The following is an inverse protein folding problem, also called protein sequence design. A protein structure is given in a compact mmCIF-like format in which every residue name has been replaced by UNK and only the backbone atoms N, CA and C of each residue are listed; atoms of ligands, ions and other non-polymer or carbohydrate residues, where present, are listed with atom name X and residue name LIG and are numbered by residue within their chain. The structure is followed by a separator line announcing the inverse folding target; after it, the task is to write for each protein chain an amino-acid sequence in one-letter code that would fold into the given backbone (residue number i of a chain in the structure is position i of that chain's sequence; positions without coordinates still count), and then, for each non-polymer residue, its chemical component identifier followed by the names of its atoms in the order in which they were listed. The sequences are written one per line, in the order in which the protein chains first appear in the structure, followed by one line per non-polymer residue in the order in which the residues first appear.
data_IF_092835098212
#
_entry.id   IF_092835098212
#
_cell.length_a   1.000
_cell.length_b   1.000
_cell.length_c   1.000
_cell.angle_alpha   90.00
_cell.angle_beta   90.00
_cell.angle_gamma   90.00
#
_symmetry.space_group_name_H-M   'P 1'
#
loop_
_entity.id
_entity.type
_entity.pdbx_description
1 polymer ?
#
# COMPACT_ATOMS: atom_id res chain seq x y z
N UNK A 1 -1.86 -8.05 27.00
CA UNK A 1 -2.34 -6.56 26.95
C UNK A 1 -3.76 -7.12 25.79
N UNK A 2 -4.65 -7.06 26.63
CA UNK A 2 -6.03 -7.29 26.21
C UNK A 2 -6.65 -6.74 25.00
N UNK A 3 -6.31 -6.93 24.06
CA UNK A 3 -7.29 -6.10 22.65
C UNK A 3 -8.75 -6.46 22.82
N UNK A 4 -9.55 -6.48 24.20
CA UNK A 4 -10.90 -6.82 24.93
C UNK A 4 -11.77 -5.61 24.79
N UNK A 5 -10.69 -4.47 25.46
CA UNK A 5 -11.26 -3.44 25.92
C UNK A 5 -12.80 -2.64 25.23
N UNK A 6 -12.83 -3.06 23.60
CA UNK A 6 -13.95 -2.84 22.87
C UNK A 6 -15.18 -3.61 23.16
N UNK A 7 -14.53 -5.16 23.31
CA UNK A 7 -16.00 -6.10 24.02
C UNK A 7 -17.21 -5.42 25.07
N UNK A 8 -16.04 -5.20 25.97
CA UNK A 8 -16.87 -4.70 27.36
C UNK A 8 -17.07 -3.29 27.48
N UNK A 9 -16.91 -2.42 26.05
CA UNK A 9 -17.22 -1.28 26.36
C UNK A 9 -18.67 -0.63 25.87
N UNK A 10 -19.68 0.15 26.76
CA UNK A 10 -20.57 0.76 26.33
C UNK A 10 -20.45 0.67 25.02
N UNK A 11 -22.04 0.03 24.64
CA UNK A 11 -22.22 0.51 23.22
C UNK A 11 -22.11 2.12 22.11
N UNK A 12 -22.01 2.41 22.87
CA UNK A 12 -21.92 3.84 22.18
C UNK A 12 -20.30 3.98 21.79
N UNK A 13 -19.41 3.86 22.89
CA UNK A 13 -17.96 3.77 22.77
C UNK A 13 -17.64 2.66 21.50
N UNK A 14 -17.80 1.55 21.22
CA UNK A 14 -17.97 0.94 20.13
C UNK A 14 -18.30 1.54 18.70
N UNK A 15 -19.20 2.32 18.84
CA UNK A 15 -19.39 3.29 17.58
C UNK A 15 -18.23 4.05 17.38
N UNK A 16 -18.22 4.92 18.23
CA UNK A 16 -16.72 5.79 18.52
C UNK A 16 -15.52 5.32 18.51
N UNK A 17 -15.10 4.03 18.63
CA UNK A 17 -13.86 3.49 18.08
C UNK A 17 -14.07 3.04 16.61
N UNK A 18 -14.77 2.29 16.08
CA UNK A 18 -15.16 1.81 14.83
C UNK A 18 -15.28 3.03 14.07
N UNK A 19 -15.87 4.87 14.39
CA UNK A 19 -15.54 5.44 13.54
C UNK A 19 -13.81 6.40 13.39
N UNK A 20 -13.17 6.11 14.32
CA UNK A 20 -11.72 6.47 13.61
C UNK A 20 -10.66 5.64 12.54
N UNK A 21 -10.73 4.78 12.29
CA UNK A 21 -10.44 4.19 10.90
C UNK A 21 -11.20 4.81 9.34
N UNK A 22 -12.50 5.01 9.72
CA UNK A 22 -13.58 5.78 8.90
C UNK A 22 -12.66 7.21 8.08
N UNK A 23 -12.78 7.70 9.14
CA UNK A 23 -12.05 9.22 9.53
C UNK A 23 -11.02 9.40 9.14
N UNK A 24 -10.35 8.21 9.47
CA UNK A 24 -8.61 8.38 8.68
C UNK A 24 -8.70 8.25 7.51
N UNK A 25 -9.65 7.06 6.84
CA UNK A 25 -9.35 7.02 5.27
C UNK A 25 -10.03 8.20 4.63
N UNK A 26 -11.17 8.68 5.11
CA UNK A 26 -11.57 9.69 3.97
C UNK A 26 -10.78 11.27 4.68
N UNK A 27 -10.33 11.12 5.70
CA UNK A 27 -9.00 12.79 5.80
C UNK A 27 -8.22 12.46 4.52
N UNK A 28 -7.51 11.08 4.40
CA UNK A 28 -6.54 10.66 4.13
C UNK A 28 -7.01 11.03 2.31
N UNK A 29 -8.16 10.43 1.69
CA UNK A 29 -8.47 11.06 0.65
C UNK A 29 -8.51 12.27 0.04
N UNK A 30 -9.18 12.74 1.29
CA UNK A 30 -8.89 14.27 1.13
C UNK A 30 -7.83 15.13 1.04
N UNK A 31 -6.85 15.00 1.49
CA UNK A 31 -5.55 15.13 1.96
C UNK A 31 -4.63 15.21 0.33
N UNK A 32 -4.67 13.68 0.43
CA UNK A 32 -3.92 13.05 -1.38
C UNK A 32 -4.92 13.30 -2.28
N UNK A 33 -6.16 13.68 -2.38
CA UNK A 33 -6.93 14.85 -3.54
C UNK A 33 -6.20 15.76 -3.58
N UNK A 34 -6.21 17.01 -2.48
CA UNK A 34 -5.64 18.19 -2.63
C UNK A 34 -4.15 18.40 -2.93
N UNK A 35 -3.65 17.19 -3.07
CA UNK A 35 -2.08 17.47 -3.21
C UNK A 35 -2.05 16.60 -4.85
N UNK A 36 -3.10 15.63 -5.13
CA UNK A 36 -2.77 15.16 -6.62
C UNK A 36 -3.31 16.40 -7.69
N UNK A 37 -4.48 17.25 -6.81
CA UNK A 37 -4.92 18.57 -7.97
C UNK A 37 -3.55 19.94 -7.78
N UNK A 38 -3.11 19.79 -6.72
CA UNK A 38 -1.68 20.92 -7.23
C UNK A 38 -0.76 20.66 -7.30
N UNK A 39 -0.28 19.16 -7.75
CA UNK A 39 0.56 19.07 -7.95
C UNK A 39 0.00 18.89 -9.66
N UNK A 40 -1.11 18.32 -9.98
CA UNK A 40 -1.46 18.99 -11.79
C UNK A 40 -0.90 20.11 -11.99
N UNK A 41 -1.68 21.06 -11.23
CA UNK A 41 -1.64 22.34 -11.52
C UNK A 41 -0.35 23.09 -11.69
N UNK A 42 1.16 22.58 -10.42
CA UNK A 42 2.02 22.52 -10.47
C UNK A 42 2.65 22.06 -12.10
N UNK A 43 2.36 21.41 -12.43
CA UNK A 43 2.96 20.53 -13.75
C UNK A 43 2.51 21.52 -15.00
N UNK A 44 1.34 21.75 -15.13
CA UNK A 44 0.34 22.49 -15.87
C UNK A 44 1.28 23.67 -15.45
N UNK A 45 1.45 24.30 -15.33
CA UNK A 45 2.44 25.57 -14.83
C UNK A 45 3.62 25.71 -15.35
N UNK A 46 4.52 24.27 -15.22
CA UNK A 46 5.42 24.00 -15.35
C UNK A 46 6.15 23.91 -17.01
N UNK A 47 4.69 23.33 -17.68
CA UNK A 47 5.32 22.92 -19.09
C UNK A 47 4.89 24.34 -19.73
N UNK A 48 3.79 25.52 -19.13
CA UNK A 48 3.50 26.35 -20.17
C UNK A 48 5.01 27.47 -19.60
N UNK A 49 5.74 27.13 -18.68
CA UNK A 49 6.08 28.10 -18.82
C UNK A 49 7.84 27.41 -19.62
N UNK A 50 7.74 26.11 -20.11
CA UNK A 50 9.16 25.70 -21.35
C UNK A 50 10.21 25.24 -20.02
N UNK A 51 9.65 24.76 -18.96
CA UNK A 51 10.88 24.18 -18.07
C UNK A 51 10.24 23.07 -17.72
N UNK A 52 9.62 22.19 -18.21
CA UNK A 52 9.16 20.89 -17.97
C UNK A 52 10.03 19.75 -17.91
N UNK A 53 10.73 19.31 -16.69
CA UNK A 53 11.65 17.82 -16.47
C UNK A 53 10.46 17.10 -16.14
N UNK A 54 10.33 15.94 -16.89
CA UNK A 54 9.43 14.97 -16.86
C UNK A 54 9.88 14.27 -15.61
N UNK A 55 8.85 13.87 -14.44
CA UNK A 55 9.28 13.60 -13.39
C UNK A 55 10.03 12.00 -13.41
N UNK A 56 10.86 11.80 -13.12
CA UNK A 56 11.47 10.15 -13.13
C UNK A 56 10.78 10.04 -11.90
N UNK A 57 9.75 9.32 -11.58
CA UNK A 57 9.44 8.72 -11.19
C UNK A 57 9.82 7.04 -11.59
N UNK A 58 10.62 6.00 -10.49
CA UNK A 58 10.82 4.89 -10.80
C UNK A 58 10.10 4.10 -10.66
N UNK A 59 8.70 3.85 -10.87
CA UNK A 59 7.95 3.07 -10.41
C UNK A 59 8.17 1.85 -10.26
N UNK A 60 9.37 1.04 -11.11
CA UNK A 60 9.79 -0.07 -10.69
C UNK A 60 10.85 0.11 -9.62
N UNK A 61 11.24 0.65 -8.74
CA UNK A 61 11.68 1.01 -8.01
C UNK A 61 10.76 1.09 -6.68
N UNK A 62 9.45 1.86 -6.71
CA UNK A 62 8.85 1.80 -5.75
C UNK A 62 7.63 0.47 -5.69
N UNK A 63 7.80 -0.42 -6.59
CA UNK A 63 6.87 -1.66 -7.19
C UNK A 63 7.94 -2.22 -6.04
N UNK A 64 9.14 -2.98 -6.20
CA UNK A 64 9.83 -3.48 -5.50
C UNK A 64 9.93 -3.32 -4.27
N UNK A 65 10.17 -1.63 -3.65
CA UNK A 65 10.50 -1.45 -2.30
C UNK A 65 8.88 -2.02 -1.43
N UNK A 66 8.04 -1.51 -2.25
CA UNK A 66 6.33 -1.92 -1.69
C UNK A 66 5.74 -2.99 -1.63
N UNK A 67 6.66 -4.08 -2.35
CA UNK A 67 6.51 -5.43 -2.27
C UNK A 67 7.02 -6.15 -1.40
N UNK A 68 8.70 -5.78 -1.10
CA UNK A 68 9.21 -6.36 -0.74
C UNK A 68 8.68 -5.63 1.19
N UNK A 69 8.39 -4.76 1.62
CA UNK A 69 7.37 -4.14 2.57
C UNK A 69 6.01 -4.95 2.98
N UNK A 70 5.26 -5.39 1.80
CA UNK A 70 4.30 -6.23 1.82
C UNK A 70 4.48 -7.39 2.16
N UNK A 71 6.11 -8.28 2.17
CA UNK A 71 6.20 -9.57 1.84
C UNK A 71 6.58 -9.42 3.29
N UNK A 72 7.41 -8.57 3.54
CA UNK A 72 7.66 -8.31 5.01
C UNK A 72 6.93 -8.36 6.42
N UNK A 73 5.99 -7.18 6.28
CA UNK A 73 4.89 -6.96 7.30
C UNK A 73 3.64 -8.49 6.98
N UNK A 74 3.37 -8.83 5.47
CA UNK A 74 2.16 -10.09 5.64
C UNK A 74 2.77 -11.11 5.97
N UNK A 75 3.87 -11.74 6.11
CA UNK A 75 4.78 -12.91 6.84
C UNK A 75 4.97 -12.72 8.39
N UNK A 76 5.04 -11.24 8.58
CA UNK A 76 4.91 -11.84 10.09
C UNK A 76 3.58 -11.26 11.10
N UNK A 77 2.69 -10.82 9.85
CA UNK A 77 1.52 -11.07 10.60
C UNK A 77 0.87 -12.46 10.58
N UNK A 78 1.02 -13.29 9.23
CA UNK A 78 0.76 -14.43 8.72
C UNK A 78 0.99 -15.35 10.56
N UNK A 79 2.39 -15.41 10.17
CA UNK A 79 3.04 -15.98 11.31
C UNK A 79 2.24 -15.96 12.75
N UNK A 80 2.00 -14.77 12.57
CA UNK A 80 1.66 -14.19 14.49
C UNK A 80 0.66 -14.76 14.26
N UNK A 81 -0.34 -14.54 13.41
CA UNK A 81 -2.12 -15.28 13.45
C UNK A 81 -2.36 -16.42 13.24
N UNK A 82 -0.75 -17.29 12.94
CA UNK A 82 -0.96 -18.55 12.50
C UNK A 82 -0.38 -19.66 14.16
N UNK A 83 0.64 -18.71 14.99
CA UNK A 83 1.03 -19.28 16.23
C UNK A 83 -0.27 -18.94 17.38
N UNK A 84 -1.05 -17.90 17.35
CA UNK A 84 -2.20 -17.36 17.94
C UNK A 84 -3.18 -18.27 17.93
N UNK A 85 -3.99 -18.37 16.34
CA UNK A 85 -4.84 -18.78 16.34
C UNK A 85 -5.19 -20.02 15.26
N UNK A 86 -3.98 -20.68 15.09
CA UNK A 86 -3.99 -21.52 14.28
C UNK A 86 -4.91 -20.92 12.39
N UNK A 87 -5.25 -21.77 11.80
CA UNK A 87 -5.76 -22.14 10.68
C UNK A 87 -7.41 -20.73 10.94
N UNK A 88 -7.52 -19.50 10.66
CA UNK A 88 -8.81 -19.33 11.16
C UNK A 88 -8.88 -18.17 10.19
N UNK A 89 -9.86 -17.31 10.12
CA UNK A 89 -10.19 -16.53 9.20
C UNK A 89 -9.73 -15.25 9.10
N UNK A 90 -9.23 -15.09 10.65
CA UNK A 90 -7.97 -13.61 10.93
C UNK A 90 -6.26 -14.07 10.16
N UNK A 91 -5.91 -14.85 9.78
CA UNK A 91 -5.37 -15.79 8.98
C UNK A 91 -4.97 -14.93 7.32
N UNK A 92 -6.29 -14.76 7.00
CA UNK A 92 -6.44 -13.97 6.04
C UNK A 92 -5.70 -12.30 5.74
N UNK A 93 -5.83 -11.79 6.85
CA UNK A 93 -5.32 -10.35 7.26
C UNK A 93 -3.88 -10.38 7.32
N UNK A 94 -3.08 -11.29 7.38
CA UNK A 94 -1.42 -11.74 6.68
C UNK A 94 -1.53 -11.85 5.91
N UNK A 95 -2.26 -13.00 5.30
CA UNK A 95 -2.02 -14.08 3.97
C UNK A 95 -2.11 -12.50 2.64
N UNK A 96 -3.19 -11.37 2.73
CA UNK A 96 -3.49 -10.75 1.50
C UNK A 96 -2.51 -10.09 1.43
N UNK A 97 -1.89 -9.03 2.33
CA UNK A 97 -0.36 -8.13 1.97
C UNK A 97 0.51 -8.84 2.08
N UNK A 98 0.79 -10.42 2.31
CA UNK A 98 1.73 -11.36 1.65
C UNK A 98 1.81 -11.87 0.36
N UNK A 99 0.36 -12.27 0.11
CA UNK A 99 0.24 -12.21 -1.73
C UNK A 99 0.74 -11.03 -2.49
N UNK A 100 -0.12 -10.02 -2.02
CA UNK A 100 0.24 -8.75 -2.80
C UNK A 100 1.76 -8.22 -2.79
N UNK A 101 2.27 -8.42 -1.73
CA UNK A 101 3.87 -8.25 -1.21
C UNK A 101 4.67 -8.99 -2.81
N UNK A 102 4.57 -10.36 -2.73
CA UNK A 102 5.08 -11.12 -3.79
C UNK A 102 4.37 -11.10 -5.20
N UNK A 103 3.31 -10.44 -5.38
CA UNK A 103 3.16 -10.31 -6.71
C UNK A 103 3.83 -9.28 -7.40
N UNK A 104 4.04 -8.00 -6.75
CA UNK A 104 4.23 -6.91 -6.97
C UNK A 104 6.43 -6.97 -7.00
N UNK A 105 6.14 -7.89 -6.49
CA UNK A 105 7.94 -8.62 -6.69
C UNK A 105 7.99 -9.09 -7.97
N UNK A 106 7.07 -10.22 -8.16
CA UNK A 106 6.98 -11.02 -9.48
C UNK A 106 6.72 -10.06 -10.48
N UNK A 107 5.63 -9.11 -10.43
CA UNK A 107 5.79 -8.22 -11.56
C UNK A 107 7.11 -7.54 -12.05
N UNK A 108 7.61 -7.17 -10.56
CA UNK A 108 8.87 -6.28 -11.33
C UNK A 108 10.14 -7.01 -12.20
N UNK A 109 10.35 -8.66 -11.59
CA UNK A 109 11.02 -9.53 -12.33
C UNK A 109 10.75 -9.97 -13.82
N UNK A 110 9.30 -10.07 -13.92
CA UNK A 110 8.58 -10.40 -15.19
C UNK A 110 8.89 -9.13 -16.20
N UNK A 111 8.64 -7.67 -16.02
CA UNK A 111 8.48 -6.34 -16.73
C UNK A 111 10.37 -6.40 -17.02
N UNK A 112 11.13 -6.59 -15.98
CA UNK A 112 12.58 -6.53 -16.23
C UNK A 112 13.20 -7.57 -17.15
N UNK A 113 12.46 -8.50 -16.96
CA UNK A 113 12.82 -9.40 -17.93
C UNK A 113 12.82 -8.87 -19.65
N UNK A 114 11.02 -8.99 -19.61
CA UNK A 114 10.57 -8.08 -20.58
C UNK A 114 11.54 -7.16 -21.81
N UNK A 115 12.24 -5.98 -21.05
CA UNK A 115 13.42 -5.22 -21.36
C UNK A 115 14.69 -5.54 -21.74
N UNK A 116 15.41 -6.75 -21.06
CA UNK A 116 16.20 -7.14 -21.03
C UNK A 116 16.09 -8.08 -22.83
N UNK A 117 15.21 -8.46 -23.05
CA UNK A 117 14.64 -9.06 -24.52
C UNK A 117 15.08 -8.50 -25.14
N UNK A 118 14.32 -7.09 -25.51
CA UNK A 118 13.85 -6.12 -26.43
C UNK A 118 15.54 -5.35 -26.74
N UNK A 119 16.45 -5.09 -26.05
CA UNK A 119 17.74 -4.41 -26.07
C UNK A 119 18.55 -6.09 -26.64
N UNK A 120 18.59 -7.10 -26.72
CA UNK A 120 18.99 -8.01 -27.01
C UNK A 120 18.77 -8.23 -28.64
N UNK A 121 17.43 -7.53 -29.23
CA UNK A 121 17.38 -8.15 -30.60
C UNK A 121 17.80 -6.66 -31.74
N UNK A 122 18.11 -5.77 -30.89
CA UNK A 122 18.89 -4.33 -31.72
C UNK A 122 20.70 -4.51 -31.89
#
# INVERSE_FOLDING_TARGET
MDFSGAASAVPAAQVLIATIPIVGIVMGAVVVFFYLLWRHRQIVRHIERGGYTRPVFDLYLFCVLAGFLLTGTGLVLSLLFLLIEGISYSLLGGLIPFALGISLIAFYFVTRSDRKHDNARE
#
